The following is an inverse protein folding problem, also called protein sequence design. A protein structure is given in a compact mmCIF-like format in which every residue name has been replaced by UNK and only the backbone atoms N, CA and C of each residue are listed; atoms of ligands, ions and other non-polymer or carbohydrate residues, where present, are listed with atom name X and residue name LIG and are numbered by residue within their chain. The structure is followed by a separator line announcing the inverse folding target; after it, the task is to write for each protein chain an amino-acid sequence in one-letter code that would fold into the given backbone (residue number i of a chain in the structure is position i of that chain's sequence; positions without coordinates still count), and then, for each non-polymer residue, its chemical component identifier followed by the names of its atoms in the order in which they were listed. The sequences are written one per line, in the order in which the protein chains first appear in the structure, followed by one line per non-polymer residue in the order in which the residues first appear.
data_IF_235375514502
#
_entry.id   IF_235375514502
#
_cell.length_a   1.000
_cell.length_b   1.000
_cell.length_c   1.000
_cell.angle_alpha   90.00
_cell.angle_beta   90.00
_cell.angle_gamma   90.00
#
_symmetry.space_group_name_H-M   'P 1'
#
loop_
_entity.id
_entity.type
_entity.pdbx_description
1 polymer ?
#
# COMPACT_ATOMS: atom_id res chain seq x y z
N UNK A 1 20.48 -30.40 -7.63
CA UNK A 1 20.04 -28.81 -7.86
C UNK A 1 18.59 -28.94 -8.28
N UNK A 2 17.64 -28.77 -7.59
CA UNK A 2 16.58 -28.96 -7.54
C UNK A 2 15.80 -28.00 -8.34
N UNK A 3 14.69 -28.62 -9.34
CA UNK A 3 14.30 -27.89 -9.71
C UNK A 3 12.80 -27.49 -8.97
N UNK A 4 12.81 -25.93 -8.23
CA UNK A 4 11.18 -25.22 -8.52
C UNK A 4 10.35 -25.50 -9.47
N UNK A 5 9.15 -25.77 -9.24
CA UNK A 5 8.26 -25.76 -10.37
C UNK A 5 6.70 -24.46 -9.09
N UNK A 6 6.64 -23.28 -10.14
CA UNK A 6 5.72 -22.56 -9.52
C UNK A 6 4.39 -23.40 -9.26
N UNK A 7 4.05 -24.34 -8.47
CA UNK A 7 3.20 -25.06 -8.52
C UNK A 7 2.31 -24.54 -7.01
N UNK A 8 1.22 -24.02 -7.31
CA UNK A 8 -0.17 -23.42 -6.05
C UNK A 8 0.48 -24.21 -4.81
N UNK A 9 0.85 -25.72 -5.03
CA UNK A 9 0.79 -26.38 -2.87
C UNK A 9 1.98 -26.39 -2.74
N UNK A 10 2.79 -25.53 -2.88
CA UNK A 10 4.25 -25.33 -2.17
C UNK A 10 4.40 -23.52 -1.85
N UNK A 11 2.93 -23.14 -1.97
CA UNK A 11 3.26 -21.29 -1.12
C UNK A 11 3.34 -22.00 0.51
N UNK A 12 4.30 -20.42 1.13
CA UNK A 12 4.91 -20.30 2.23
C UNK A 12 3.40 -20.03 2.52
N UNK A 13 2.76 -20.58 4.01
CA UNK A 13 1.95 -20.21 4.71
C UNK A 13 1.71 -18.42 4.36
N UNK A 14 0.45 -18.04 3.48
CA UNK A 14 0.27 -16.80 2.91
C UNK A 14 -0.27 -15.75 4.20
N UNK A 15 -0.11 -15.68 5.10
CA UNK A 15 -0.77 -14.96 6.14
C UNK A 15 -0.40 -13.38 5.51
N UNK A 16 -0.41 -13.39 4.29
CA UNK A 16 -0.57 -11.91 3.69
C UNK A 16 -2.21 -11.56 2.89
N UNK A 17 -2.20 -10.17 2.21
CA UNK A 17 -2.88 -9.98 1.03
C UNK A 17 -2.39 -8.56 0.33
N UNK A 18 -3.35 -8.39 -0.47
CA UNK A 18 -3.46 -7.01 -1.29
C UNK A 18 -4.55 -6.08 -1.46
N UNK A 19 -3.95 -4.78 -1.46
CA UNK A 19 -5.38 -4.03 -1.10
C UNK A 19 -5.02 -2.99 -2.41
N UNK A 20 -5.99 -2.22 -3.10
CA UNK A 20 -5.84 -0.96 -4.16
C UNK A 20 -6.75 -0.48 -3.26
N UNK A 21 -6.33 1.38 -3.27
CA UNK A 21 -6.93 1.96 -2.49
C UNK A 21 -7.14 3.36 -3.28
N UNK A 22 -8.23 3.83 -3.69
CA UNK A 22 -8.34 4.84 -4.10
C UNK A 22 -8.67 5.93 -2.79
N UNK A 23 -7.69 6.97 -3.06
CA UNK A 23 -7.46 7.87 -2.27
C UNK A 23 -8.08 9.72 -2.85
N UNK A 24 -9.53 10.03 -2.03
CA UNK A 24 -10.31 11.01 -2.44
C UNK A 24 -8.85 12.28 -2.11
N UNK A 25 -9.77 13.82 -2.89
CA UNK A 25 -8.47 14.94 -2.51
C UNK A 25 -8.46 15.76 -1.22
N UNK A 26 -9.34 14.74 -0.26
CA UNK A 26 -8.64 14.98 0.90
C UNK A 26 -8.43 14.06 1.79
N UNK A 27 -7.48 14.48 2.79
CA UNK A 27 -6.71 13.55 3.75
C UNK A 27 -7.41 12.53 4.28
N UNK A 28 -6.68 11.06 3.49
CA UNK A 28 -7.45 10.05 3.78
C UNK A 28 -6.72 9.07 4.65
N UNK A 29 -7.73 8.39 5.43
CA UNK A 29 -6.87 7.43 6.12
C UNK A 29 -7.37 5.72 5.69
N UNK A 30 -6.68 4.87 4.95
CA UNK A 30 -6.83 3.34 4.91
C UNK A 30 -8.03 3.22 6.40
N UNK A 31 -8.56 2.90 6.08
CA UNK A 31 -10.07 2.12 7.21
C UNK A 31 -10.01 0.91 6.27
N UNK A 32 -9.69 -0.12 6.83
CA UNK A 32 -9.60 -1.33 6.00
C UNK A 32 -10.80 -1.73 5.73
N UNK A 33 -10.73 -2.35 4.45
CA UNK A 33 -11.89 -3.48 4.64
C UNK A 33 -12.91 -2.81 3.45
N UNK A 34 -12.68 -2.85 2.03
CA UNK A 34 -14.58 -2.56 1.20
C UNK A 34 -15.28 -1.48 1.62
N UNK A 35 -15.06 -0.36 1.32
CA UNK A 35 -16.25 0.44 1.59
C UNK A 35 -16.30 1.42 3.22
N UNK A 36 -16.65 2.70 2.94
CA UNK A 36 -16.62 3.65 4.11
C UNK A 36 -17.40 2.66 5.50
N UNK A 37 -16.44 2.17 6.05
CA UNK A 37 -17.34 1.66 7.68
C UNK A 37 -15.65 1.40 8.67
N UNK A 38 -15.44 1.51 9.52
CA UNK A 38 -14.69 1.14 11.07
C UNK A 38 -14.18 -0.13 10.63
N UNK A 39 -13.14 0.03 11.67
CA UNK A 39 -12.66 -1.01 12.20
C UNK A 39 -12.53 -2.32 12.38
N UNK A 40 -11.88 -3.20 11.15
CA UNK A 40 -11.68 -4.24 11.06
C UNK A 40 -9.83 -3.84 10.97
N UNK A 41 -9.22 -4.59 11.84
CA UNK A 41 -7.68 -4.38 12.34
C UNK A 41 -7.20 -5.52 11.09
N UNK A 42 -6.12 -4.70 10.25
CA UNK A 42 -5.75 -5.80 9.26
C UNK A 42 -4.24 -5.77 9.86
N UNK A 43 -4.39 -6.61 10.75
CA UNK A 43 -2.40 -6.94 11.06
C UNK A 43 -1.22 -7.46 10.61
N UNK A 44 -0.65 -6.99 9.97
CA UNK A 44 0.63 -7.51 8.93
C UNK A 44 2.17 -7.37 9.93
N UNK A 45 2.99 -7.37 9.48
CA UNK A 45 4.55 -7.01 9.77
C UNK A 45 4.97 -6.20 8.86
N UNK A 46 4.62 -6.23 7.87
CA UNK A 46 5.02 -5.27 6.74
C UNK A 46 4.05 -4.44 5.65
N UNK A 47 4.29 -3.92 4.88
CA UNK A 47 3.31 -3.60 3.64
C UNK A 47 4.73 -2.65 2.60
N UNK A 48 4.43 -3.24 1.24
CA UNK A 48 4.59 -2.69 0.12
C UNK A 48 3.87 -1.82 -0.65
N UNK A 49 4.39 -0.67 -1.04
CA UNK A 49 3.29 0.35 -1.56
C UNK A 49 3.90 0.77 -3.28
N UNK A 50 3.09 1.04 -4.16
CA UNK A 50 3.02 1.68 -5.21
C UNK A 50 2.07 2.48 -5.67
N UNK A 51 2.19 3.58 -6.05
CA UNK A 51 1.39 4.68 -6.50
C UNK A 51 0.73 3.84 -7.80
N UNK A 52 -0.38 3.64 -8.28
CA UNK A 52 -0.58 2.41 -9.74
C UNK A 52 -1.13 3.66 -10.79
N UNK A 53 -1.28 4.94 -10.26
CA UNK A 53 -1.86 6.07 -11.35
C UNK A 53 -0.94 6.45 -11.95
N UNK A 54 0.44 6.49 -11.77
CA UNK A 54 1.34 7.18 -12.33
C UNK A 54 1.56 8.55 -11.07
N UNK A 55 0.61 8.57 -10.39
CA UNK A 55 1.21 10.36 -9.46
C UNK A 55 2.22 9.96 -8.26
N UNK A 56 3.67 10.37 -8.78
CA UNK A 56 4.25 10.72 -7.84
C UNK A 56 4.45 11.60 -6.23
N UNK A 57 3.08 12.35 -6.45
CA UNK A 57 2.41 12.92 -4.98
C UNK A 57 1.45 12.62 -4.04
N UNK A 58 1.23 11.65 -4.30
CA UNK A 58 0.60 10.31 -3.12
C UNK A 58 1.83 10.39 -2.10
N UNK A 59 1.30 10.70 -1.05
CA UNK A 59 1.82 10.27 0.36
C UNK A 59 1.52 9.25 1.64
N UNK A 60 2.26 8.78 2.19
CA UNK A 60 2.05 7.89 3.56
C UNK A 60 2.47 8.15 4.73
N UNK A 61 2.14 8.30 5.98
CA UNK A 61 2.20 8.33 7.02
C UNK A 61 1.37 7.47 7.97
N UNK A 62 2.35 7.03 9.05
CA UNK A 62 2.19 5.83 10.04
C UNK A 62 1.06 6.93 11.63
N UNK A 63 0.16 6.32 11.76
CA UNK A 63 -0.22 7.17 13.28
C UNK A 63 -1.56 8.34 13.34
N UNK A 64 -0.82 8.94 12.17
CA UNK A 64 -1.21 10.95 11.59
C UNK A 64 -1.51 11.11 10.32
N UNK A 65 -2.39 12.33 10.58
CA UNK A 65 -2.98 12.52 9.46
C UNK A 65 -1.29 12.85 8.36
N UNK A 66 -1.52 12.51 6.87
CA UNK A 66 -0.95 13.00 6.08
C UNK A 66 -1.52 14.61 5.85
N UNK A 67 -0.32 15.15 5.47
CA UNK A 67 -0.65 16.60 4.40
C UNK A 67 0.20 16.78 3.65
N UNK A 68 -0.05 17.63 2.45
CA UNK A 68 0.70 18.01 1.36
C UNK A 68 1.86 18.15 1.72
N UNK A 69 2.65 18.55 2.62
CA UNK A 69 3.80 18.61 3.35
C UNK A 69 4.71 17.95 4.00
N UNK A 70 3.37 16.66 4.44
CA UNK A 70 3.66 15.73 5.84
C UNK A 70 3.74 14.27 5.16
N UNK A 71 4.56 13.60 5.51
CA UNK A 71 4.71 11.96 5.04
C UNK A 71 5.48 12.17 3.87
N UNK A 72 5.74 10.22 3.80
CA UNK A 72 6.62 9.87 3.03
C UNK A 72 6.07 9.67 1.37
N UNK A 73 7.09 10.48 0.65
CA UNK A 73 5.94 10.11 -1.01
C UNK A 73 6.58 8.36 -1.33
N UNK A 74 4.76 7.87 -2.11
CA UNK A 74 5.11 6.90 -2.33
C UNK A 74 5.64 6.53 -3.69
N UNK A 75 6.58 6.07 -4.13
CA UNK A 75 6.91 6.07 -5.33
C UNK A 75 5.91 5.35 -6.59
N UNK A 76 6.10 6.04 -7.82
CA UNK A 76 5.07 5.82 -8.97
C UNK A 76 6.06 4.42 -9.75
N UNK A 77 4.10 3.77 -10.12
CA UNK A 77 4.87 2.77 -11.25
C UNK A 77 4.90 3.40 -12.59
N UNK A 78 6.81 2.93 -12.46
CA UNK A 78 7.69 3.31 -13.91
C UNK A 78 7.35 2.51 -14.73
N UNK A 79 7.62 2.65 -16.43
CA UNK A 79 7.25 1.52 -16.91
C UNK A 79 8.74 0.78 -17.03
N UNK A 80 8.49 -0.63 -17.56
CA UNK A 80 9.74 -1.79 -17.97
C UNK A 80 11.09 -1.40 -17.86
N UNK A 81 11.75 0.03 -18.11
CA UNK A 81 13.02 0.07 -18.41
C UNK A 81 13.83 0.92 -16.95
N UNK A 82 12.91 1.19 -16.02
CA UNK A 82 13.28 2.04 -14.75
C UNK A 82 13.04 0.97 -13.51
N UNK A 83 13.75 0.97 -12.55
CA UNK A 83 13.79 -0.33 -11.66
C UNK A 83 12.83 0.22 -10.90
N UNK A 84 11.73 0.23 -10.86
CA UNK A 84 10.48 -0.41 -10.45
C UNK A 84 10.95 0.18 -8.82
N UNK A 85 10.88 1.14 -8.57
CA UNK A 85 10.67 1.73 -7.43
C UNK A 85 9.51 1.70 -6.05
N UNK A 86 9.70 1.25 -5.08
CA UNK A 86 8.51 0.72 -3.98
C UNK A 86 8.76 1.03 -2.54
N UNK A 87 8.07 1.64 -2.30
CA UNK A 87 8.01 2.41 -0.92
C UNK A 87 7.81 0.62 -0.06
N UNK A 88 8.94 0.13 1.08
CA UNK A 88 8.63 -0.56 2.00
C UNK A 88 8.54 -0.02 3.38
N UNK A 89 7.84 -0.42 4.18
CA UNK A 89 7.18 -0.20 5.41
C UNK A 89 6.89 -1.11 6.18
N UNK A 90 7.93 -1.02 7.51
CA UNK A 90 7.34 -2.27 8.60
C UNK A 90 6.24 -1.52 9.56
N UNK A 91 5.13 -1.71 9.44
CA UNK A 91 3.62 -1.60 10.29
C UNK A 91 3.23 -2.85 10.78
N UNK A 92 2.57 -2.62 11.99
CA UNK A 92 1.73 -3.73 12.80
C UNK A 92 0.04 -3.51 12.30
N UNK A 93 -0.65 -2.70 11.81
CA UNK A 93 -1.79 -2.45 11.28
C UNK A 93 -1.65 -1.41 10.35
N UNK A 94 -2.37 -2.32 9.12
CA UNK A 94 -2.19 -1.45 7.46
C UNK A 94 -3.69 -0.04 7.91
N UNK A 95 -4.70 -0.38 8.58
CA UNK A 95 -5.25 0.84 9.08
C UNK A 95 -4.83 1.82 10.18
N UNK A 96 -3.24 1.85 10.17
CA UNK A 96 -2.83 2.74 10.85
C UNK A 96 -1.91 3.56 9.70
N UNK A 97 -2.11 3.37 8.37
CA UNK A 97 -1.59 4.25 7.35
C UNK A 97 -2.36 5.35 6.96
N UNK A 98 -2.25 6.37 7.25
CA UNK A 98 -2.90 7.67 6.28
C UNK A 98 -2.39 8.35 5.07
N UNK A 99 -3.02 8.53 3.77
CA UNK A 99 -2.63 9.12 2.83
C UNK A 99 -2.93 10.13 2.22
N UNK A 100 -2.40 11.25 1.54
CA UNK A 100 -3.36 11.95 0.90
C UNK A 100 -2.51 11.53 -0.76
N UNK A 101 -3.51 12.09 -1.72
CA UNK A 101 -3.42 12.50 -3.06
C UNK A 101 -2.92 13.96 -3.25
N UNK A 102 -2.71 14.38 -4.56
CA UNK A 102 -3.12 15.62 -5.30
C UNK A 102 -4.46 15.64 -6.01
N UNK A 103 -4.51 14.37 -6.52
CA UNK A 103 -6.22 14.37 -7.35
C UNK A 103 -6.56 13.72 -7.05
N UNK A 104 -8.08 13.76 -6.81
CA UNK A 104 -9.52 13.26 -7.07
C UNK A 104 -8.78 11.82 -7.86
N UNK A 105 -9.00 10.66 -7.14
CA UNK A 105 -9.14 9.55 -7.56
C UNK A 105 -7.63 8.74 -7.34
N UNK A 106 -6.55 9.44 -6.58
CA UNK A 106 -4.99 8.84 -6.60
C UNK A 106 -5.69 7.21 -6.28
N UNK A 107 -4.71 6.78 -6.65
CA UNK A 107 -4.66 5.38 -6.60
C UNK A 107 -3.13 4.10 -6.16
N UNK A 108 -3.58 4.10 -4.72
CA UNK A 108 -2.12 2.90 -4.27
C UNK A 108 -2.65 1.68 -4.42
N UNK A 109 -1.34 0.48 -4.51
CA UNK A 109 -1.71 -0.69 -4.51
C UNK A 109 -0.34 -1.40 -3.54
N UNK A 110 -1.04 -2.03 -2.33
CA UNK A 110 -0.90 -2.21 -1.57
C UNK A 110 -0.12 -3.84 -1.32
N UNK A 111 0.67 -4.38 -1.01
CA UNK A 111 0.91 -5.49 -0.64
C UNK A 111 1.29 -6.01 0.75
N UNK A 112 1.16 -6.76 1.43
CA UNK A 112 1.31 -7.25 2.88
C UNK A 112 1.63 -8.51 3.43
N UNK A 113 2.05 -8.67 4.69
CA UNK A 113 1.86 -9.57 4.79
C UNK A 113 2.15 -9.81 6.49
N UNK A 114 1.54 -10.76 7.19
CA UNK A 114 1.69 -10.74 8.86
C UNK A 114 2.75 -11.86 9.09
#
# INVERSE_FOLDING_TARGET
MGIYSLTETNRVPNHGGSNRVTIPATPFQIRGGTGTGGATSVPCKECIMIAANGSSNVRVRIDTACTATTGVPVPEHKLANEAAMYLRLPIDDLNRLYFIGEAENDVVDILYWA
#
